data_IF_002880523499
#
_entry.id   IF_002880523499
#
_cell.length_a   1.000
_cell.length_b   1.000
_cell.length_c   1.000
_cell.angle_alpha   90.00
_cell.angle_beta   90.00
_cell.angle_gamma   90.00
#
_symmetry.space_group_name_H-M   'P 1'
#
loop_
_entity.id
_entity.type
_entity.pdbx_description
1 polymer ?
#
# COMPACT_ATOMS: atom_id res chain seq x y z
N UNK A 1 41.52 -10.59 -1.73
CA UNK A 1 40.58 -9.76 -2.76
C UNK A 1 39.43 -9.85 -3.42
N UNK A 2 39.18 -10.97 -4.06
CA UNK A 2 37.84 -11.50 -4.41
C UNK A 2 36.60 -11.87 -3.80
N UNK A 3 37.14 -12.53 -2.55
CA UNK A 3 36.07 -12.75 -0.89
C UNK A 3 35.75 -11.74 -0.75
N UNK A 4 36.58 -10.96 0.13
CA UNK A 4 36.10 -9.40 0.52
C UNK A 4 35.67 -9.20 -0.43
N UNK A 5 35.36 -8.75 -1.34
CA UNK A 5 34.33 -7.39 -2.59
C UNK A 5 33.18 -8.67 -2.25
N UNK A 6 33.07 -10.00 -2.48
CA UNK A 6 31.87 -10.83 -2.89
C UNK A 6 31.26 -10.90 -1.17
N UNK A 7 32.06 -10.90 0.02
CA UNK A 7 31.60 -10.46 1.02
C UNK A 7 30.91 -9.20 1.61
N UNK A 8 31.39 -7.84 1.13
CA UNK A 8 30.69 -6.76 0.83
C UNK A 8 29.71 -6.59 -0.29
N UNK A 9 29.64 -7.13 -1.21
CA UNK A 9 28.64 -7.12 -2.21
C UNK A 9 27.28 -7.59 -1.10
N UNK A 10 27.51 -8.93 -0.71
CA UNK A 10 26.31 -9.67 -0.36
C UNK A 10 25.96 -9.22 1.10
N UNK A 11 26.55 -8.24 1.71
CA UNK A 11 25.96 -7.76 3.12
C UNK A 11 25.37 -6.07 2.29
N UNK A 12 25.77 -5.74 1.43
CA UNK A 12 25.03 -4.38 0.90
C UNK A 12 23.85 -5.01 0.08
N UNK A 13 23.80 -6.30 -0.17
CA UNK A 13 22.22 -6.27 -1.12
C UNK A 13 21.38 -7.09 -0.07
N UNK A 14 22.03 -7.30 1.20
CA UNK A 14 21.03 -8.18 2.42
C UNK A 14 20.26 -6.76 2.60
N UNK A 15 21.41 -5.81 3.03
CA UNK A 15 20.56 -4.29 3.74
C UNK A 15 19.55 -3.87 2.68
N UNK A 16 20.11 -3.84 1.44
CA UNK A 16 18.91 -3.00 0.30
C UNK A 16 17.56 -4.20 0.06
N UNK A 17 17.88 -5.21 0.43
CA UNK A 17 16.61 -6.48 0.77
C UNK A 17 15.30 -6.18 1.97
N UNK A 18 16.54 -6.12 2.85
CA UNK A 18 15.75 -5.75 4.46
C UNK A 18 14.95 -4.41 4.35
N UNK A 19 15.71 -3.43 4.15
CA UNK A 19 15.18 -2.13 3.72
C UNK A 19 13.62 -2.63 2.97
N UNK A 20 13.95 -2.99 2.03
CA UNK A 20 12.69 -2.75 1.02
C UNK A 20 11.08 -3.53 1.64
N UNK A 21 11.49 -5.22 2.13
CA UNK A 21 10.71 -5.77 3.43
C UNK A 21 9.76 -5.22 4.36
N UNK A 22 10.86 -4.07 4.88
CA UNK A 22 10.43 -3.01 6.36
C UNK A 22 9.69 -1.97 5.79
N UNK A 23 10.20 -1.12 4.46
CA UNK A 23 9.70 -0.44 3.65
C UNK A 23 7.57 -0.94 3.02
N UNK A 24 8.18 -1.85 2.67
CA UNK A 24 6.92 -2.75 2.29
C UNK A 24 5.99 -3.04 3.61
N UNK A 25 6.34 -3.85 4.33
CA UNK A 25 5.42 -3.80 5.45
C UNK A 25 4.80 -2.70 6.37
N UNK A 26 5.79 -1.56 6.26
CA UNK A 26 5.19 -0.20 6.71
C UNK A 26 3.88 0.16 5.85
N UNK A 27 4.17 0.31 4.84
CA UNK A 27 2.85 0.74 3.51
C UNK A 27 1.74 -0.49 3.94
N UNK A 28 2.02 -1.23 3.79
CA UNK A 28 1.01 -2.34 4.34
C UNK A 28 -0.55 -1.81 4.97
N UNK A 29 0.71 -1.70 6.16
CA UNK A 29 -0.14 -1.54 7.55
C UNK A 29 -0.78 -0.24 7.56
N UNK A 30 -0.04 0.82 6.84
CA UNK A 30 -0.86 2.01 6.55
C UNK A 30 -1.59 2.36 5.71
N UNK A 31 -1.90 1.48 4.88
CA UNK A 31 -2.95 1.29 3.69
C UNK A 31 -4.10 0.61 4.67
N UNK A 32 -4.02 -0.65 5.27
CA UNK A 32 -4.90 -1.22 6.13
C UNK A 32 -5.56 -0.03 6.85
N UNK A 33 -5.02 0.54 7.91
CA UNK A 33 -5.00 1.34 8.98
C UNK A 33 -5.93 2.52 8.24
N UNK A 34 -5.62 2.94 7.29
CA UNK A 34 -6.47 4.01 6.13
C UNK A 34 -7.79 3.71 5.32
N UNK A 35 -7.92 2.20 5.67
CA UNK A 35 -9.18 1.87 4.48
C UNK A 35 -10.22 1.44 5.81
N UNK A 36 -9.97 0.94 7.09
CA UNK A 36 -10.29 0.91 8.24
C UNK A 36 -11.32 2.16 8.67
N UNK A 37 -10.65 3.72 8.62
CA UNK A 37 -10.95 4.44 8.87
C UNK A 37 -12.56 5.01 8.27
N UNK A 38 -12.35 4.35 6.85
CA UNK A 38 -13.80 4.34 5.96
C UNK A 38 -14.53 3.12 5.86
N UNK A 39 -14.26 2.32 6.74
CA UNK A 39 -15.05 0.72 6.55
C UNK A 39 -16.38 0.96 6.98
N UNK A 40 -17.06 2.01 8.19
CA UNK A 40 -18.40 2.07 8.13
C UNK A 40 -19.40 2.31 7.09
N UNK A 41 -18.30 3.04 5.70
CA UNK A 41 -19.06 3.38 4.68
C UNK A 41 -18.77 2.14 3.40
N UNK A 42 -17.99 1.50 4.04
CA UNK A 42 -17.74 0.33 2.64
C UNK A 42 -17.94 -0.94 3.47
N UNK A 43 -18.91 -1.34 2.33
CA UNK A 43 -19.83 -2.94 2.23
C UNK A 43 -18.29 -3.80 2.25
N UNK A 44 -17.82 -4.93 2.75
CA UNK A 44 -17.44 -6.24 2.56
C UNK A 44 -16.35 -6.32 1.63
N UNK A 45 -17.42 -6.38 0.33
CA UNK A 45 -17.01 -6.40 -0.80
C UNK A 45 -16.32 -5.35 -1.51
N UNK A 46 -16.65 -4.46 -1.21
CA UNK A 46 -15.99 -2.89 -1.54
C UNK A 46 -14.71 -3.13 -1.07
N UNK A 47 -14.33 -3.51 0.67
CA UNK A 47 -13.30 -3.24 1.35
C UNK A 47 -11.93 -4.72 0.63
N UNK A 48 -12.65 -5.85 0.53
CA UNK A 48 -11.30 -6.83 -0.15
C UNK A 48 -11.53 -6.06 -2.00
N UNK A 49 -11.93 -5.22 -2.26
CA UNK A 49 -11.59 -4.65 -3.52
C UNK A 49 -10.76 -3.72 -3.14
N UNK A 50 -10.49 -3.12 -3.13
CA UNK A 50 -9.93 -1.68 -2.15
C UNK A 50 -8.48 -2.33 -1.31
N UNK A 51 -8.42 -3.67 -1.06
CA UNK A 51 -6.88 -3.88 -0.82
C UNK A 51 -6.52 -4.55 -1.90
N UNK A 52 -7.41 -5.20 -2.77
CA UNK A 52 -6.70 -5.65 -4.10
C UNK A 52 -5.90 -4.32 -5.25
N UNK A 53 -6.85 -3.01 -5.15
CA UNK A 53 -6.31 -2.16 -5.86
C UNK A 53 -5.46 -1.67 -4.89
N UNK A 54 -5.28 -1.78 -3.75
CA UNK A 54 -3.91 -0.86 -3.11
C UNK A 54 -3.16 -1.51 -3.19
N UNK A 55 -2.82 -3.23 -3.55
CA UNK A 55 -1.51 -3.68 -3.72
C UNK A 55 -0.72 -2.77 -5.06
N UNK A 56 -0.97 -1.61 -5.61
CA UNK A 56 -0.19 -1.08 -6.36
C UNK A 56 0.29 -0.11 -5.40
N UNK A 57 1.52 -0.31 -5.52
CA UNK A 57 2.41 0.92 -4.47
C UNK A 57 1.76 2.91 -4.89
N UNK A 58 1.77 2.89 -6.16
CA UNK A 58 1.43 4.01 -6.61
C UNK A 58 0.02 4.99 -6.20
N UNK A 59 -0.91 3.69 -6.10
CA UNK A 59 -2.24 3.79 -5.74
C UNK A 59 -2.43 3.38 -4.52
N UNK A 60 -1.27 2.91 -3.84
CA UNK A 60 -1.62 3.25 -2.17
C UNK A 60 -0.95 4.54 -1.30
N UNK A 61 0.19 4.88 -2.25
CA UNK A 61 0.52 6.59 -2.02
C UNK A 61 0.01 7.39 -1.91
N UNK A 62 -0.95 7.58 -3.17
CA UNK A 62 -1.94 8.45 -3.84
C UNK A 62 -3.48 7.98 -2.42
N UNK A 63 -4.23 6.83 -2.23
CA UNK A 63 -4.79 6.48 -0.98
C UNK A 63 -4.48 7.15 0.27
N UNK A 64 -3.05 7.05 0.63
CA UNK A 64 -2.83 7.10 1.96
C UNK A 64 -2.70 9.02 2.10
N UNK A 65 -2.69 9.46 1.14
CA UNK A 65 -2.34 10.91 0.89
C UNK A 65 -3.56 11.76 0.87
N UNK A 66 -4.49 11.05 0.66
CA UNK A 66 -6.02 11.50 0.54
C UNK A 66 -6.55 11.63 2.05
N UNK A 67 -6.94 12.66 2.98
CA UNK A 67 -7.89 12.71 4.13
C UNK A 67 -9.58 12.98 3.41
N UNK A 68 -9.85 12.38 4.68
CA UNK A 68 -11.47 12.40 4.41
C UNK A 68 -12.03 11.92 3.74
N UNK A 69 -13.92 12.47 3.38
CA UNK A 69 -14.61 11.97 2.08
C UNK A 69 -13.61 11.78 1.03
N UNK A 70 -12.69 12.32 0.29
CA UNK A 70 -11.40 12.10 -0.64
C UNK A 70 -11.46 10.85 -0.87
N UNK A 71 -10.99 10.13 0.36
CA UNK A 71 -10.38 8.76 -0.01
C UNK A 71 -11.60 8.02 -0.54
N UNK A 72 -12.81 7.93 0.09
CA UNK A 72 -13.63 7.08 -0.28
C UNK A 72 -14.02 7.98 -1.81
N UNK A 73 -14.57 9.28 -1.79
CA UNK A 73 -14.68 9.20 -3.14
C UNK A 73 -13.67 9.08 -4.30
N UNK A 74 -12.30 9.01 -4.26
CA UNK A 74 -11.44 8.52 -5.06
C UNK A 74 -10.95 7.23 -4.92
N UNK A 75 -11.33 6.20 -3.92
CA UNK A 75 -11.61 4.80 -3.93
C UNK A 75 -12.57 3.72 -4.70
N UNK A 76 -13.72 4.67 -4.78
CA UNK A 76 -15.10 4.32 -5.09
C UNK A 76 -15.11 4.58 -7.16
N UNK A 77 -14.29 5.79 -7.36
CA UNK A 77 -13.64 6.26 -8.68
C UNK A 77 -13.08 5.49 -9.30
N UNK A 78 -12.13 4.60 -8.27
CA UNK A 78 -11.20 3.43 -9.05
C UNK A 78 -11.49 2.44 -9.19
N UNK A 79 -12.45 1.70 -8.26
CA UNK A 79 -13.64 0.69 -8.92
C UNK A 79 -14.78 0.57 -9.26
N UNK A 80 -15.22 1.88 -10.00
CA UNK A 80 -16.05 2.27 -11.12
C UNK A 80 -17.73 2.23 -10.44
N UNK A 81 -17.22 2.32 -8.89
CA UNK A 81 -18.77 2.31 -8.01
C UNK A 81 -19.52 3.83 -7.92
N UNK A 82 -18.71 4.68 -8.69
CA UNK A 82 -18.91 6.28 -8.62
C UNK A 82 -20.16 6.36 -9.18
N UNK A 83 -21.29 5.53 -9.24
CA UNK A 83 -22.35 5.84 -10.00
C UNK A 83 -23.83 5.36 -8.61
N UNK A 84 -23.08 4.60 -7.67
CA UNK A 84 -24.19 3.94 -6.98
C UNK A 84 -24.16 4.58 -5.37
N UNK A 85 -23.11 5.61 -4.97
CA UNK A 85 -23.68 5.94 -3.77
C UNK A 85 -23.56 7.30 -3.98
#
# INVERSE_FOLDING_TARGET
MVEEINLMANAVNNIATKKEETRNSSLEKSVVAKLEEIEPELDEFLFMQGLELLEDEKKAKVFIALSGDRRRCWLLSKLNYSYYY
#
